data_IF_417097364710
#
_entry.id   IF_417097364710
#
_cell.length_a   1.000
_cell.length_b   1.000
_cell.length_c   1.000
_cell.angle_alpha   90.00
_cell.angle_beta   90.00
_cell.angle_gamma   90.00
#
_symmetry.space_group_name_H-M   'P 1'
#
loop_
_entity.id
_entity.type
_entity.pdbx_description
1 polymer ?
#
# COMPACT_ATOMS: atom_id res chain seq x y z
N UNK A 1 -9.02 7.20 24.92
CA UNK A 1 -7.99 7.88 23.89
C UNK A 1 -7.71 6.46 22.94
N UNK A 2 -8.34 5.73 22.11
CA UNK A 2 -7.84 4.95 20.99
C UNK A 2 -9.04 4.56 19.84
N UNK A 3 -8.64 5.72 18.85
CA UNK A 3 -9.71 5.98 17.75
C UNK A 3 -9.16 4.67 17.03
N UNK A 4 -8.26 4.26 16.97
CA UNK A 4 -7.75 3.35 16.06
C UNK A 4 -7.45 1.83 16.48
N UNK A 5 -7.72 1.03 15.88
CA UNK A 5 -7.43 -0.45 16.12
C UNK A 5 -6.24 -1.13 16.43
N UNK A 6 -6.10 -2.18 16.88
CA UNK A 6 -4.84 -2.57 17.45
C UNK A 6 -3.86 -2.86 16.36
N UNK A 7 -4.32 -3.49 15.24
CA UNK A 7 -3.82 -3.98 13.85
C UNK A 7 -3.53 -2.34 12.86
N UNK A 8 -4.05 -1.21 13.15
CA UNK A 8 -3.71 0.15 11.99
C UNK A 8 -2.48 0.79 13.14
N UNK A 9 -2.85 0.45 14.43
CA UNK A 9 -1.61 0.90 15.02
C UNK A 9 -0.43 0.09 14.71
N UNK A 10 -0.31 -1.41 14.44
CA UNK A 10 0.74 -1.80 13.83
C UNK A 10 1.13 -1.79 12.76
N UNK A 11 0.42 -1.34 12.30
CA UNK A 11 0.64 -1.05 10.48
C UNK A 11 1.13 0.34 10.29
N UNK A 12 1.09 1.29 11.35
CA UNK A 12 1.43 2.49 11.52
C UNK A 12 2.79 2.41 11.80
N UNK A 13 3.11 1.92 13.37
CA UNK A 13 4.43 2.04 13.65
C UNK A 13 5.58 1.14 13.28
N UNK A 14 5.16 -0.15 12.24
CA UNK A 14 5.86 -1.06 11.55
C UNK A 14 4.88 -1.39 10.62
N UNK A 15 5.36 -0.22 9.28
CA UNK A 15 4.77 -0.54 8.27
C UNK A 15 5.49 -1.38 7.39
N UNK A 16 4.94 -2.50 6.65
CA UNK A 16 5.55 -3.28 5.88
C UNK A 16 5.66 -3.33 4.70
N UNK A 17 6.52 -3.98 3.56
CA UNK A 17 6.30 -3.26 2.09
C UNK A 17 7.03 -1.82 2.08
N UNK A 18 6.92 -1.19 2.61
CA UNK A 18 8.05 0.33 2.57
C UNK A 18 9.05 0.14 1.67
N UNK A 19 8.95 0.49 0.35
CA UNK A 19 9.79 1.27 -0.77
C UNK A 19 9.31 1.46 -2.02
N UNK A 20 9.98 0.38 -3.23
CA UNK A 20 9.94 0.79 -4.54
C UNK A 20 10.49 -0.67 -5.56
N UNK A 21 9.78 -0.63 -5.98
CA UNK A 21 10.21 -2.03 -7.40
C UNK A 21 10.58 -1.55 -8.47
N UNK A 22 11.99 -1.23 -8.94
CA UNK A 22 12.93 -0.76 -9.72
C UNK A 22 11.97 -0.87 -11.05
N UNK A 23 11.87 -2.15 -10.69
CA UNK A 23 11.69 -2.85 -12.47
C UNK A 23 9.73 -3.49 -12.28
N UNK A 24 9.29 -2.60 -11.58
CA UNK A 24 7.53 -2.73 -11.37
C UNK A 24 6.70 -2.77 -12.60
N UNK A 25 5.85 -3.74 -12.66
CA UNK A 25 5.09 -3.71 -13.82
C UNK A 25 4.56 -2.73 -13.93
N UNK A 26 3.72 -2.27 -12.85
CA UNK A 26 2.92 -1.23 -12.57
C UNK A 26 3.11 -0.44 -11.64
N UNK A 27 2.88 0.84 -11.91
CA UNK A 27 3.25 1.58 -10.68
C UNK A 27 1.74 3.04 -10.85
N UNK A 28 0.96 3.22 -9.63
CA UNK A 28 -0.10 3.87 -9.43
C UNK A 28 0.53 5.10 -8.61
N UNK A 29 0.07 6.22 -8.91
CA UNK A 29 0.46 7.53 -8.28
C UNK A 29 -1.06 8.31 -7.79
N UNK A 30 -1.23 8.50 -6.55
CA UNK A 30 -2.95 9.67 -6.17
C UNK A 30 -2.00 10.46 -4.98
N UNK A 31 -2.82 11.92 -5.30
CA UNK A 31 -2.23 12.12 -4.22
C UNK A 31 -3.78 13.19 -3.71
N UNK A 32 -4.09 13.82 -2.49
CA UNK A 32 -5.13 14.23 -2.02
C UNK A 32 -4.74 15.63 -1.53
N UNK A 33 -5.30 16.73 -2.65
CA UNK A 33 -4.46 18.44 -1.83
C UNK A 33 -5.34 18.91 -0.77
N UNK A 34 -6.50 18.22 -0.16
CA UNK A 34 -7.20 18.57 0.69
C UNK A 34 -5.74 18.01 1.60
N UNK A 35 -5.45 17.23 2.72
CA UNK A 35 -4.61 16.96 3.37
C UNK A 35 -3.25 17.09 2.88
N UNK A 36 -2.73 16.97 1.81
CA UNK A 36 -1.50 16.71 1.45
C UNK A 36 -1.15 15.47 1.45
N UNK A 37 -1.58 13.94 1.37
CA UNK A 37 -1.46 13.02 1.31
C UNK A 37 -0.67 12.78 0.05
N UNK A 38 0.26 12.28 -0.30
CA UNK A 38 0.80 11.39 -1.05
C UNK A 38 1.07 10.10 -1.29
N UNK A 39 0.64 8.80 -2.05
CA UNK A 39 0.74 7.88 -1.93
C UNK A 39 0.92 7.34 -3.63
N UNK A 40 2.16 6.44 -3.67
CA UNK A 40 2.52 5.43 -5.06
C UNK A 40 2.87 3.73 -4.38
N UNK A 41 2.27 3.32 -5.29
CA UNK A 41 2.30 2.10 -4.70
C UNK A 41 2.46 1.46 -6.06
N UNK A 42 3.89 0.22 -6.16
CA UNK A 42 4.03 -0.53 -7.27
C UNK A 42 4.03 -2.00 -7.18
N UNK A 43 3.79 -2.45 -8.35
CA UNK A 43 3.55 -3.95 -8.44
C UNK A 43 4.78 -4.76 -9.23
N UNK A 44 4.24 -5.66 -8.83
CA UNK A 44 5.29 -6.75 -10.09
C UNK A 44 4.30 -8.31 -10.11
N UNK A 45 4.13 -8.58 -11.18
CA UNK A 45 2.84 -9.26 -12.19
C UNK A 45 3.58 -10.39 -12.56
N UNK A 46 3.16 -11.34 -12.31
CA UNK A 46 3.37 -12.60 -13.29
C UNK A 46 1.66 -13.50 -13.21
N UNK A 47 1.56 -14.06 -14.69
CA UNK A 47 0.69 -14.90 -14.56
C UNK A 47 -1.09 -14.13 -14.06
N UNK A 48 -0.93 -13.12 -14.24
CA UNK A 48 -2.07 -12.21 -14.13
C UNK A 48 -2.01 -12.17 -12.32
N UNK A 49 -0.53 -12.46 -11.80
CA UNK A 49 -1.02 -12.74 -9.96
C UNK A 49 0.04 -11.44 -9.88
N UNK A 50 -0.45 -10.69 -8.37
CA UNK A 50 0.69 -9.76 -7.99
C UNK A 50 1.35 -10.33 -7.56
N UNK A 51 2.62 -10.64 -7.85
CA UNK A 51 3.77 -11.27 -7.24
C UNK A 51 4.76 -10.47 -5.84
N UNK A 52 4.74 -9.58 -5.75
CA UNK A 52 5.12 -8.52 -4.98
C UNK A 52 4.29 -6.91 -5.56
N UNK A 53 4.62 -6.40 -4.30
CA UNK A 53 3.97 -5.28 -4.16
C UNK A 53 4.39 -4.23 -3.36
N UNK A 54 4.75 -3.18 -3.24
CA UNK A 54 5.23 -2.05 -2.39
C UNK A 54 5.02 -0.83 -2.36
N UNK A 55 4.95 0.16 -1.30
CA UNK A 55 4.38 1.65 -1.63
C UNK A 55 5.60 2.77 -1.14
N UNK A 56 5.43 3.98 -1.07
CA UNK A 56 5.93 4.91 -0.80
C UNK A 56 5.12 5.96 -0.82
N UNK A 57 4.72 6.57 0.13
CA UNK A 57 3.73 7.37 1.18
C UNK A 57 4.59 8.32 1.84
N UNK A 58 4.16 9.69 1.79
CA UNK A 58 3.81 10.89 2.61
C UNK A 58 2.45 11.24 2.78
N UNK A 59 2.16 11.20 4.17
CA UNK A 59 0.73 11.50 4.77
C UNK A 59 0.72 11.16 6.39
N UNK A 60 -0.22 11.56 6.70
CA UNK A 60 -0.75 10.91 8.09
C UNK A 60 -0.84 9.64 8.54
N UNK A 61 -0.92 9.42 9.59
CA UNK A 61 -0.25 8.09 10.31
C UNK A 61 -1.44 7.13 9.41
N UNK A 62 -2.71 7.57 9.60
CA UNK A 62 -3.82 6.67 8.98
C UNK A 62 -3.56 6.00 7.42
N UNK A 63 -2.82 7.33 6.48
CA UNK A 63 -2.57 7.09 5.01
C UNK A 63 -1.40 5.60 4.89
N UNK A 64 -0.30 5.89 6.40
CA UNK A 64 0.67 4.93 6.62
C UNK A 64 0.64 3.91 6.66
N UNK A 65 -0.89 3.69 7.53
CA UNK A 65 -1.50 2.01 8.04
C UNK A 65 -2.08 1.48 6.73
N UNK A 66 -3.16 2.50 6.37
CA UNK A 66 -3.84 1.89 5.36
C UNK A 66 -2.76 1.16 4.24
N UNK A 67 -1.82 2.47 3.61
CA UNK A 67 -0.95 1.44 2.59
C UNK A 67 -0.10 0.61 3.06
N UNK A 68 0.32 0.23 3.94
CA UNK A 68 1.01 -1.17 4.32
C UNK A 68 0.06 -2.09 4.45
N UNK A 69 -1.44 -2.20 4.99
CA UNK A 69 -1.96 -3.12 5.05
C UNK A 69 -2.34 -3.83 3.34
N UNK A 70 -2.96 -2.69 2.65
CA UNK A 70 -3.61 -2.90 1.15
C UNK A 70 -2.39 -3.93 0.52
N UNK A 71 -0.69 -3.08 0.75
CA UNK A 71 0.41 -3.92 0.42
C UNK A 71 0.38 -5.83 0.46
N UNK A 72 -0.30 -5.91 1.72
CA UNK A 72 -0.04 -7.55 2.31
C UNK A 72 -1.55 -8.34 1.96
N UNK A 73 -2.63 -7.41 1.38
CA UNK A 73 -4.00 -7.96 1.42
C UNK A 73 -3.95 -8.57 -0.09
N UNK A 74 -3.41 -7.48 -1.14
CA UNK A 74 -3.22 -7.97 -2.65
C UNK A 74 -1.90 -8.54 -3.27
N UNK A 75 -1.25 -9.02 -2.17
CA UNK A 75 0.01 -9.88 -2.75
C UNK A 75 -0.49 -11.09 -2.55
N UNK A 76 0.07 -11.72 -3.73
CA UNK A 76 -0.37 -13.21 -3.68
C UNK A 76 -2.03 -13.25 -4.52
N UNK A 77 -2.91 -12.17 -4.72
CA UNK A 77 -3.90 -12.39 -5.43
C UNK A 77 -3.98 -12.13 -6.77
N UNK A 78 -4.88 -12.45 -7.63
CA UNK A 78 -5.08 -12.11 -8.84
C UNK A 78 -5.29 -10.70 -9.22
N UNK A 79 -5.28 -10.15 -10.26
CA UNK A 79 -5.89 -8.79 -10.56
C UNK A 79 -6.84 -8.39 -10.10
N UNK A 80 -7.88 -9.31 -10.99
CA UNK A 80 -9.53 -9.24 -10.80
C UNK A 80 -10.11 -9.10 -9.74
N UNK A 81 -9.19 -10.16 -8.76
CA UNK A 81 -9.49 -9.94 -7.22
C UNK A 81 -8.73 -8.87 -6.52
N UNK A 82 -7.77 -8.34 -6.92
CA UNK A 82 -7.24 -7.23 -6.28
C UNK A 82 -8.04 -5.94 -6.66
N UNK A 83 -8.59 -5.50 -7.35
CA UNK A 83 -9.77 -4.85 -8.24
C UNK A 83 -10.96 -4.27 -7.26
N UNK A 84 -11.40 -5.65 -6.26
CA UNK A 84 -12.77 -5.55 -5.80
C UNK A 84 -12.65 -5.06 -4.31
#
# INVERSE_FOLDING_TARGET
MSMYSDKVMEHFKNPHNVGEIKDADGIGEVGNPICGDIMKIYIKVKDDKIIDCKFKTFGCGAAIATSSMITEMVKGKDIDEALK
#
